data_IF_864520505318
#
_entry.id   IF_864520505318
#
_cell.length_a   1.000
_cell.length_b   1.000
_cell.length_c   1.000
_cell.angle_alpha   90.00
_cell.angle_beta   90.00
_cell.angle_gamma   90.00
#
_symmetry.space_group_name_H-M   'P 1'
#
loop_
_entity.id
_entity.type
_entity.pdbx_description
1 polymer ?
#
# COMPACT_ATOMS: atom_id res chain seq x y z
N UNK A 1 -26.09 62.82 -43.88
CA UNK A 1 -25.60 61.36 -43.74
C UNK A 1 -26.70 60.99 -42.70
N UNK A 2 -27.56 60.07 -43.20
CA UNK A 2 -28.69 59.19 -42.60
C UNK A 2 -29.17 58.50 -42.71
N UNK A 3 -29.19 57.47 -44.26
CA UNK A 3 -30.03 56.50 -44.81
C UNK A 3 -29.43 55.25 -44.98
N UNK A 4 -28.16 55.32 -44.56
CA UNK A 4 -27.33 54.18 -44.57
C UNK A 4 -27.47 53.79 -42.78
N UNK A 5 -27.83 54.41 -42.10
CA UNK A 5 -27.88 53.89 -40.61
C UNK A 5 -28.65 53.11 -40.03
N UNK A 6 -29.95 53.52 -40.78
CA UNK A 6 -31.34 53.25 -40.65
C UNK A 6 -31.51 51.64 -41.00
N UNK A 7 -30.86 51.57 -42.53
CA UNK A 7 -30.87 49.91 -43.10
C UNK A 7 -29.71 48.75 -42.54
N UNK A 8 -28.82 49.41 -42.06
CA UNK A 8 -28.32 48.38 -41.06
C UNK A 8 -28.66 48.30 -39.96
N UNK A 9 -29.43 49.08 -39.33
CA UNK A 9 -30.17 48.88 -38.10
C UNK A 9 -31.53 47.83 -38.01
N UNK A 10 -32.25 47.52 -39.98
CA UNK A 10 -33.37 47.15 -39.87
C UNK A 10 -32.77 45.75 -40.34
N UNK A 11 -31.75 45.35 -40.57
CA UNK A 11 -30.83 44.59 -41.09
C UNK A 11 -30.79 43.34 -39.74
N UNK A 12 -29.69 44.16 -39.24
CA UNK A 12 -29.66 43.81 -37.68
C UNK A 12 -30.54 43.15 -37.06
N UNK A 13 -31.68 43.72 -36.97
CA UNK A 13 -32.96 43.84 -36.12
C UNK A 13 -33.82 42.33 -37.13
N UNK A 14 -33.77 41.98 -38.39
CA UNK A 14 -34.44 41.24 -38.68
C UNK A 14 -33.57 39.76 -38.80
N UNK A 15 -31.81 39.82 -38.69
CA UNK A 15 -30.89 39.07 -38.50
C UNK A 15 -31.54 38.18 -37.26
N UNK A 16 -31.53 38.89 -35.68
CA UNK A 16 -31.71 38.66 -34.66
C UNK A 16 -33.06 37.95 -34.44
N UNK A 17 -34.42 38.22 -35.42
CA UNK A 17 -35.49 37.77 -35.41
C UNK A 17 -35.83 36.11 -36.02
N UNK A 18 -34.62 36.02 -36.93
CA UNK A 18 -34.97 34.95 -38.03
C UNK A 18 -34.30 33.81 -36.85
N UNK A 19 -32.84 34.08 -35.79
CA UNK A 19 -32.46 33.12 -35.42
C UNK A 19 -33.24 32.60 -34.13
N UNK A 20 -34.44 32.82 -33.86
CA UNK A 20 -35.22 32.49 -32.87
C UNK A 20 -35.91 31.69 -32.77
N UNK A 21 -36.18 30.66 -33.74
CA UNK A 21 -37.04 29.66 -34.14
C UNK A 21 -36.46 28.31 -34.88
N UNK A 22 -35.70 27.85 -34.00
CA UNK A 22 -35.79 26.42 -34.34
C UNK A 22 -36.29 25.60 -32.84
N UNK A 23 -37.09 25.29 -32.68
CA UNK A 23 -37.81 24.24 -31.61
C UNK A 23 -36.52 23.10 -32.15
N UNK A 24 -35.56 23.32 -30.91
CA UNK A 24 -34.99 21.65 -30.93
C UNK A 24 -35.51 20.87 -30.44
N UNK A 25 -35.67 19.08 -30.43
CA UNK A 25 -36.58 18.47 -29.94
C UNK A 25 -35.89 18.28 -28.57
N UNK A 26 -36.78 18.87 -27.82
CA UNK A 26 -36.28 18.95 -25.50
C UNK A 26 -36.56 17.49 -25.49
N UNK A 27 -37.51 16.67 -25.89
CA UNK A 27 -37.81 15.76 -25.37
C UNK A 27 -36.78 14.40 -25.64
N UNK A 28 -36.14 14.25 -26.33
CA UNK A 28 -34.87 13.60 -26.35
C UNK A 28 -33.98 13.83 -25.82
N UNK A 29 -33.25 15.10 -25.54
CA UNK A 29 -31.93 15.33 -24.88
C UNK A 29 -32.64 15.25 -23.28
N UNK A 30 -34.04 15.45 -22.68
CA UNK A 30 -34.46 15.14 -21.11
C UNK A 30 -34.22 13.41 -21.04
N UNK A 31 -34.73 12.69 -22.16
CA UNK A 31 -34.61 11.48 -22.19
C UNK A 31 -32.89 10.91 -21.80
N UNK A 32 -32.04 11.47 -22.79
CA UNK A 32 -30.81 10.93 -22.98
C UNK A 32 -30.18 11.43 -21.67
N UNK A 33 -30.63 12.63 -21.00
CA UNK A 33 -29.88 12.98 -19.76
C UNK A 33 -30.21 12.03 -18.66
N UNK A 34 -32.04 11.62 -18.30
CA UNK A 34 -32.21 10.54 -17.54
C UNK A 34 -31.42 8.83 -17.59
N UNK A 35 -30.80 8.99 -18.58
CA UNK A 35 -30.20 7.66 -18.51
C UNK A 35 -28.76 7.81 -18.12
N UNK A 36 -28.30 9.26 -18.39
CA UNK A 36 -26.96 9.39 -18.48
C UNK A 36 -26.80 9.00 -16.75
N UNK A 37 -27.75 9.86 -16.32
CA UNK A 37 -27.92 9.95 -14.96
C UNK A 37 -27.99 8.86 -14.45
N UNK A 38 -28.47 7.98 -14.59
CA UNK A 38 -28.50 6.80 -14.25
C UNK A 38 -27.33 5.70 -14.28
N UNK A 39 -27.18 5.77 -14.99
CA UNK A 39 -25.77 5.18 -15.50
C UNK A 39 -24.72 5.33 -14.50
N UNK A 40 -24.51 7.16 -14.59
CA UNK A 40 -23.69 7.44 -13.16
C UNK A 40 -23.82 6.79 -12.14
N UNK A 41 -25.07 6.62 -11.53
CA UNK A 41 -25.21 6.16 -10.07
C UNK A 41 -24.69 4.54 -10.36
N UNK A 42 -25.07 4.03 -11.43
CA UNK A 42 -24.72 2.40 -11.04
C UNK A 42 -23.30 2.72 -10.94
N UNK A 43 -22.43 3.32 -11.78
CA UNK A 43 -20.77 3.41 -11.94
C UNK A 43 -20.63 3.69 -10.56
N UNK A 44 -21.30 4.90 -10.04
CA UNK A 44 -20.86 5.11 -8.50
C UNK A 44 -20.96 3.61 -7.67
N UNK A 45 -21.90 3.34 -7.86
CA UNK A 45 -21.97 2.26 -6.70
C UNK A 45 -21.32 1.13 -6.80
N UNK A 46 -20.82 0.96 -8.29
CA UNK A 46 -19.44 -0.50 -8.49
C UNK A 46 -18.75 0.14 -7.78
N UNK A 47 -18.06 1.57 -7.74
CA UNK A 47 -16.56 1.86 -7.18
C UNK A 47 -16.32 2.05 -6.20
N UNK A 48 -18.16 2.30 -4.88
CA UNK A 48 -17.99 2.27 -3.94
C UNK A 48 -17.66 0.58 -3.41
N UNK A 49 -18.33 -0.11 -3.66
CA UNK A 49 -18.48 -1.53 -3.50
C UNK A 49 -16.94 -2.11 -3.45
N UNK A 50 -16.09 -1.42 -4.96
CA UNK A 50 -14.00 -2.09 -5.17
C UNK A 50 -13.79 -0.96 -3.78
N UNK A 51 -13.85 0.11 -3.90
CA UNK A 51 -13.13 0.90 -2.72
C UNK A 51 -13.32 0.22 -1.27
N UNK A 52 -14.41 -0.28 -0.85
CA UNK A 52 -14.36 -0.85 0.16
C UNK A 52 -14.08 -2.68 0.64
N UNK A 53 -13.64 -2.97 -0.62
CA UNK A 53 -12.85 -4.04 -0.96
C UNK A 53 -11.37 -4.12 -0.37
N UNK A 54 -10.86 -2.72 -1.08
CA UNK A 54 -9.69 -2.68 -1.03
C UNK A 54 -9.36 -2.19 0.80
N UNK A 55 -10.26 -0.91 1.29
CA UNK A 55 -10.04 -1.02 2.58
C UNK A 55 -10.30 -1.95 3.39
N UNK A 56 -10.54 -3.06 2.97
CA UNK A 56 -10.71 -4.41 3.97
C UNK A 56 -9.33 -5.58 3.94
N UNK A 57 -8.77 -5.07 2.71
CA UNK A 57 -7.71 -5.68 2.22
C UNK A 57 -6.70 -4.93 2.79
N UNK A 58 -6.37 -3.39 2.68
CA UNK A 58 -5.41 -3.01 3.63
C UNK A 58 -4.91 -3.52 4.98
N UNK A 59 -6.34 -3.08 5.52
CA UNK A 59 -6.51 -3.91 7.10
C UNK A 59 -5.89 -4.86 7.57
N UNK A 60 -6.29 -6.07 6.54
CA UNK A 60 -5.53 -7.42 6.71
C UNK A 60 -4.31 -7.58 6.14
N UNK A 61 -3.47 -6.66 5.29
CA UNK A 61 -2.10 -6.45 5.20
C UNK A 61 -1.87 -6.03 6.62
N UNK A 62 -2.12 -4.67 7.40
CA UNK A 62 -1.49 -4.02 8.19
C UNK A 62 -1.35 -5.51 9.81
N UNK A 63 -2.42 -5.78 9.72
CA UNK A 63 -2.52 -6.58 10.79
C UNK A 63 -1.71 -8.08 10.42
N UNK A 64 -1.09 -8.46 9.33
CA UNK A 64 -0.38 -9.33 9.18
C UNK A 64 0.93 -9.05 9.64
N UNK A 65 1.21 -7.56 9.01
CA UNK A 65 2.17 -6.81 9.09
C UNK A 65 2.94 -7.32 10.25
N UNK A 66 1.69 -6.63 11.04
CA UNK A 66 2.41 -6.46 12.78
C UNK A 66 2.28 -7.91 13.25
N UNK A 67 1.92 -8.89 12.51
CA UNK A 67 2.05 -10.43 13.62
C UNK A 67 3.28 -10.96 12.73
N UNK A 68 3.80 -10.78 11.70
CA UNK A 68 4.67 -10.68 11.16
C UNK A 68 6.18 -10.09 12.07
N UNK A 69 5.89 -8.74 12.40
CA UNK A 69 6.77 -7.89 13.01
C UNK A 69 7.26 -8.48 14.45
N UNK A 70 6.36 -9.29 15.10
CA UNK A 70 6.38 -9.50 16.71
C UNK A 70 6.78 -11.12 16.17
N UNK A 71 6.11 -11.93 15.41
CA UNK A 71 6.75 -13.44 15.46
C UNK A 71 8.61 -13.02 14.75
N UNK A 72 8.73 -12.35 13.80
CA UNK A 72 10.23 -12.50 13.77
C UNK A 72 11.46 -11.81 15.08
N UNK A 73 10.63 -10.95 15.52
CA UNK A 73 11.28 -10.40 16.84
C UNK A 73 11.23 -11.76 18.02
N UNK A 74 10.10 -12.47 18.49
CA UNK A 74 10.04 -13.66 19.25
C UNK A 74 10.69 -14.82 18.95
N UNK A 75 10.76 -14.83 17.87
CA UNK A 75 12.04 -16.23 16.87
C UNK A 75 13.43 -15.57 16.93
N UNK A 76 13.74 -14.44 17.01
CA UNK A 76 15.05 -14.17 17.14
C UNK A 76 15.65 -13.94 18.91
N UNK A 77 14.57 -13.83 19.36
CA UNK A 77 14.82 -13.95 21.04
C UNK A 77 15.29 -15.34 21.02
N UNK A 78 13.72 -16.32 21.03
CA UNK A 78 14.04 -17.45 21.58
C UNK A 78 15.19 -17.87 20.58
N UNK A 79 15.59 -17.73 19.41
CA UNK A 79 16.71 -18.52 19.28
C UNK A 79 18.33 -17.92 19.79
N UNK A 80 18.40 -16.54 20.08
CA UNK A 80 19.30 -16.10 20.67
C UNK A 80 19.46 -16.76 21.97
N UNK A 81 18.47 -16.57 22.36
CA UNK A 81 18.18 -17.60 24.33
C UNK A 81 18.50 -19.08 23.91
N UNK A 82 18.23 -20.24 23.29
CA UNK A 82 19.16 -21.06 22.98
C UNK A 82 20.14 -21.34 22.50
N UNK A 83 20.67 -20.09 21.48
CA UNK A 83 22.29 -20.21 21.57
C UNK A 83 22.82 -19.96 22.35
N UNK A 84 22.52 -19.25 23.12
CA UNK A 84 23.49 -18.47 24.50
C UNK A 84 23.12 -19.66 25.90
N UNK A 85 21.99 -20.49 26.01
CA UNK A 85 21.85 -21.72 26.80
C UNK A 85 23.30 -22.97 26.34
N UNK A 86 23.47 -23.06 24.99
CA UNK A 86 24.62 -24.31 24.77
C UNK A 86 25.77 -23.72 24.50
N UNK A 87 25.99 -22.17 24.28
CA UNK A 87 27.20 -21.88 24.56
C UNK A 87 27.41 -21.88 25.94
N UNK A 88 27.16 -21.29 26.97
CA UNK A 88 26.71 -21.50 27.69
C UNK A 88 27.62 -23.18 28.81
N UNK A 89 26.93 -23.77 28.66
CA UNK A 89 26.81 -25.25 28.53
C UNK A 89 28.24 -26.02 27.90
N UNK A 90 28.97 -25.30 26.80
CA UNK A 90 29.97 -26.16 26.10
C UNK A 90 30.99 -25.39 26.45
N UNK A 91 31.02 -23.62 26.56
CA UNK A 91 32.36 -23.26 27.14
C UNK A 91 32.19 -22.90 28.36
N UNK A 92 31.28 -23.41 29.51
CA UNK A 92 31.37 -23.23 30.98
C UNK A 92 31.11 -21.96 31.41
N UNK A 93 30.80 -21.23 30.65
CA UNK A 93 30.32 -19.67 31.24
C UNK A 93 29.83 -18.76 29.69
N UNK A 94 29.29 -17.24 29.93
CA UNK A 94 29.42 -16.22 29.10
C UNK A 94 30.79 -15.73 28.81
N UNK A 95 31.67 -15.64 28.35
CA UNK A 95 32.93 -15.05 28.62
C UNK A 95 32.93 -13.77 28.14
N UNK A 96 32.48 -12.82 29.15
CA UNK A 96 32.72 -11.35 28.09
C UNK A 96 33.45 -10.99 26.99
N UNK A 97 34.14 -11.93 26.09
CA UNK A 97 35.18 -12.13 25.00
C UNK A 97 34.24 -12.95 24.18
N UNK A 98 33.21 -13.11 24.28
CA UNK A 98 32.64 -14.27 23.06
C UNK A 98 32.05 -13.11 22.04
N UNK A 99 33.21 -11.59 21.80
CA UNK A 99 32.89 -10.53 20.90
C UNK A 99 34.02 -11.11 19.68
N UNK A 100 34.11 -11.30 18.94
CA UNK A 100 34.39 -11.13 17.48
C UNK A 100 34.80 -12.51 17.01
N UNK A 101 33.94 -13.41 16.63
CA UNK A 101 33.98 -14.69 15.75
C UNK A 101 33.18 -14.03 14.71
N UNK A 102 33.47 -13.99 13.21
CA UNK A 102 32.99 -13.94 11.98
C UNK A 102 31.31 -14.44 11.33
N UNK A 103 31.68 -15.57 12.77
CA UNK A 103 30.89 -16.49 12.36
C UNK A 103 29.78 -16.31 12.86
N UNK A 104 28.45 -16.31 12.07
CA UNK A 104 27.17 -16.34 11.78
C UNK A 104 26.38 -17.60 12.62
N UNK A 105 26.17 -17.05 14.03
CA UNK A 105 25.08 -18.19 14.84
C UNK A 105 23.83 -18.11 14.36
N UNK A 106 23.43 -17.56 13.46
CA UNK A 106 21.57 -17.41 13.41
C UNK A 106 21.79 -19.08 12.92
N UNK A 107 22.58 -19.61 12.11
CA UNK A 107 22.53 -20.78 11.53
C UNK A 107 21.72 -22.30 11.97
N UNK A 108 22.29 -21.59 13.67
CA UNK A 108 21.78 -23.06 14.56
C UNK A 108 20.49 -22.77 15.18
N UNK A 109 19.87 -21.84 14.24
CA UNK A 109 18.58 -21.23 14.94
C UNK A 109 17.30 -22.57 14.92
N UNK A 110 17.53 -22.88 13.58
CA UNK A 110 16.32 -23.91 12.97
C UNK A 110 16.99 -25.64 13.37
N UNK A 111 17.96 -25.74 13.94
CA UNK A 111 18.83 -27.16 14.36
C UNK A 111 19.97 -26.83 15.21
N UNK A 112 19.94 -27.57 16.00
CA UNK A 112 21.23 -28.04 17.11
C UNK A 112 22.37 -28.13 16.54
N UNK A 113 23.15 -27.10 16.89
CA UNK A 113 24.57 -26.89 16.67
C UNK A 113 25.53 -27.76 17.17
N UNK A 114 26.90 -28.38 16.24
CA UNK A 114 27.77 -28.93 16.99
C UNK A 114 28.79 -28.64 18.05
N UNK A 115 28.84 -29.24 19.22
CA UNK A 115 29.96 -28.61 20.09
C UNK A 115 31.41 -27.98 19.50
N UNK A 116 31.68 -28.58 18.79
CA UNK A 116 33.40 -28.07 18.03
C UNK A 116 32.63 -27.01 17.38
N UNK A 117 31.80 -26.96 16.57
CA UNK A 117 31.36 -25.37 16.05
C UNK A 117 31.04 -24.55 17.28
N UNK A 118 30.05 -24.52 18.04
CA UNK A 118 30.25 -23.54 19.26
C UNK A 118 31.50 -23.29 19.86
N UNK A 119 32.57 -24.37 20.11
CA UNK A 119 33.47 -23.90 20.70
C UNK A 119 34.61 -23.02 19.84
N UNK A 120 34.44 -23.20 18.21
CA UNK A 120 35.14 -22.60 17.57
C UNK A 120 34.99 -21.21 17.36
N UNK A 121 33.53 -20.92 17.20
CA UNK A 121 32.65 -19.62 17.18
C UNK A 121 32.76 -18.56 18.37
N UNK A 122 32.99 -19.96 19.52
CA UNK A 122 32.15 -18.85 20.65
C UNK A 122 32.94 -18.78 21.96
N UNK A 123 33.71 -19.80 22.11
CA UNK A 123 34.72 -20.41 23.38
C UNK A 123 36.23 -19.68 23.16
N UNK A 124 36.47 -18.54 23.95
CA UNK A 124 38.03 -18.20 23.57
C UNK A 124 38.95 -19.14 24.04
N UNK A 125 39.95 -19.29 23.01
CA UNK A 125 41.02 -20.04 23.20
C UNK A 125 41.76 -19.23 24.36
N UNK A 126 42.27 -19.78 25.81
CA UNK A 126 42.99 -18.99 27.04
C UNK A 126 43.82 -18.80 26.02
N UNK A 127 44.54 -17.72 26.16
CA UNK A 127 46.20 -17.60 26.00
C UNK A 127 46.87 -18.12 27.44
N UNK A 128 47.36 -18.61 27.32
CA UNK A 128 48.72 -19.22 28.02
C UNK A 128 49.34 -17.70 28.30
#
# INVERSE_FOLDING_TARGET
MSRLAVFVSILVVSFFITSATSPAPTDDVASHILTASKLLSEYQKILREESKKLDEIDVTIQDIKYLVKTRAHRDIYLCGKRILDEVVKVCGGTSEQAIGTEIDMSVCCNQKCNDEFIKTAMCPVKKD
#
